data_IF_798488826757
#
_entry.id   IF_798488826757
#
_cell.length_a   1.000
_cell.length_b   1.000
_cell.length_c   1.000
_cell.angle_alpha   90.00
_cell.angle_beta   90.00
_cell.angle_gamma   90.00
#
_symmetry.space_group_name_H-M   'P 1'
#
loop_
_entity.id
_entity.type
_entity.pdbx_description
1 polymer ?
#
# COMPACT_ATOMS: atom_id res chain seq x y z
N UNK A 1 13.89 17.28 -43.03
CA UNK A 1 13.21 16.82 -43.89
C UNK A 1 13.20 15.21 -43.23
N UNK A 2 11.91 14.72 -42.25
CA UNK A 2 12.08 13.21 -42.57
C UNK A 2 10.55 12.82 -42.81
N UNK A 3 10.82 11.73 -43.69
CA UNK A 3 10.29 11.37 -44.68
C UNK A 3 9.29 10.40 -43.86
N UNK A 4 7.78 10.65 -44.14
CA UNK A 4 6.99 9.75 -43.22
C UNK A 4 7.22 8.27 -44.45
N UNK A 5 6.98 7.71 -44.11
CA UNK A 5 6.65 5.72 -44.81
C UNK A 5 5.49 5.55 -44.23
N UNK A 6 4.17 5.80 -44.55
CA UNK A 6 2.87 5.53 -44.68
C UNK A 6 3.48 3.45 -44.96
N UNK A 7 2.47 2.31 -44.02
CA UNK A 7 2.52 1.91 -44.02
C UNK A 7 1.30 1.58 -43.74
N UNK A 8 0.09 1.74 -44.27
CA UNK A 8 -1.38 1.30 -44.51
C UNK A 8 -1.99 -0.28 -44.43
N UNK A 9 -1.26 -0.76 -43.87
CA UNK A 9 -1.69 -2.34 -43.55
C UNK A 9 -2.42 -2.83 -42.11
N UNK A 10 -3.73 -2.81 -42.10
CA UNK A 10 -4.72 -3.13 -41.09
C UNK A 10 -4.32 -2.05 -39.64
N UNK A 11 -3.93 -1.03 -39.93
CA UNK A 11 -4.88 -0.73 -38.17
C UNK A 11 -3.81 -1.31 -36.62
N UNK A 12 -4.25 -0.73 -35.54
CA UNK A 12 -3.88 -1.61 -34.90
C UNK A 12 -5.17 -2.32 -33.72
N UNK A 13 -5.02 -3.71 -33.81
CA UNK A 13 -6.15 -4.55 -32.99
C UNK A 13 -5.96 -4.52 -31.77
N UNK A 14 -4.69 -4.38 -30.81
CA UNK A 14 -4.45 -4.77 -29.74
C UNK A 14 -3.39 -4.81 -29.53
N UNK A 15 -3.05 -5.17 -27.96
CA UNK A 15 -2.01 -5.32 -27.40
C UNK A 15 -1.97 -7.03 -26.26
N UNK A 16 -0.82 -7.22 -26.42
CA UNK A 16 -0.59 -8.32 -25.43
C UNK A 16 0.73 -7.69 -24.10
N UNK A 17 0.41 -7.84 -23.20
CA UNK A 17 1.13 -7.73 -22.24
C UNK A 17 1.10 -8.34 -20.54
N UNK A 18 2.63 -8.36 -20.62
CA UNK A 18 2.39 -9.23 -18.36
C UNK A 18 4.04 -8.14 -17.84
N UNK A 19 3.49 -8.36 -16.82
CA UNK A 19 3.99 -7.90 -15.88
C UNK A 19 4.81 -9.37 -14.28
N UNK A 20 6.16 -9.08 -14.72
CA UNK A 20 6.89 -9.90 -14.08
C UNK A 20 7.85 -9.66 -13.45
N UNK A 21 8.83 -10.55 -12.67
CA UNK A 21 10.58 -10.22 -12.30
C UNK A 21 11.28 -10.99 -13.74
N UNK A 22 11.06 -11.66 -14.25
CA UNK A 22 11.88 -11.81 -15.57
C UNK A 22 12.09 -11.14 -16.36
N UNK A 23 13.59 -10.93 -17.09
CA UNK A 23 13.62 -9.52 -17.95
C UNK A 23 13.03 -10.44 -19.52
N UNK A 24 13.17 -12.11 -19.46
CA UNK A 24 12.85 -12.00 -20.90
C UNK A 24 11.77 -12.83 -21.12
N UNK A 25 11.12 -12.01 -20.84
CA UNK A 25 9.38 -12.88 -20.46
C UNK A 25 8.84 -12.60 -22.10
N UNK A 26 8.22 -13.00 -22.77
CA UNK A 26 7.39 -13.14 -24.04
C UNK A 26 6.39 -13.19 -23.44
N UNK A 27 4.68 -12.06 -23.82
CA UNK A 27 3.85 -12.01 -23.68
C UNK A 27 2.95 -13.12 -24.39
N UNK A 28 2.07 -13.46 -24.35
CA UNK A 28 1.39 -14.68 -25.17
C UNK A 28 0.71 -14.27 -26.26
N UNK A 29 -0.15 -14.87 -27.00
CA UNK A 29 -0.43 -14.69 -28.48
C UNK A 29 -1.93 -14.39 -28.01
N UNK A 30 -2.85 -13.77 -26.97
CA UNK A 30 -3.95 -13.45 -26.20
C UNK A 30 -3.81 -11.57 -26.41
N UNK A 31 -4.88 -10.98 -26.76
CA UNK A 31 -4.82 -9.59 -26.36
C UNK A 31 -5.59 -9.54 -25.34
N UNK A 32 -4.75 -8.72 -24.46
CA UNK A 32 -5.40 -7.94 -23.00
C UNK A 32 -6.32 -6.47 -23.35
N UNK A 33 -5.70 -5.71 -24.08
CA UNK A 33 -6.35 -5.25 -24.42
C UNK A 33 -5.87 -3.75 -25.79
N UNK A 34 -7.10 -3.10 -25.87
CA UNK A 34 -6.52 -2.04 -26.95
C UNK A 34 -5.91 -0.57 -26.47
N UNK A 35 -6.18 -0.48 -25.13
CA UNK A 35 -6.02 1.07 -24.33
C UNK A 35 -4.23 1.08 -24.68
N UNK A 36 -3.69 2.28 -24.31
CA UNK A 36 -2.69 2.70 -23.97
C UNK A 36 -2.29 2.83 -22.84
N UNK A 37 -2.58 3.04 -22.35
CA UNK A 37 -2.46 2.39 -20.48
C UNK A 37 -2.80 1.39 -19.80
N UNK A 38 -1.84 1.34 -19.26
CA UNK A 38 -1.52 -0.44 -18.10
C UNK A 38 -2.24 0.28 -16.56
N UNK A 39 -3.02 -0.46 -16.06
CA UNK A 39 -2.97 0.05 -14.86
C UNK A 39 -3.12 -1.52 -13.57
N UNK A 40 -1.93 -0.86 -12.88
CA UNK A 40 -1.83 -2.66 -12.23
C UNK A 40 -2.48 -2.63 -10.31
N UNK A 41 -3.58 -3.00 -10.50
CA UNK A 41 -4.37 -2.53 -9.19
C UNK A 41 -3.83 -3.15 -7.92
N UNK A 42 -2.90 -3.91 -7.77
CA UNK A 42 -2.28 -4.74 -6.70
C UNK A 42 -0.89 -4.14 -6.26
N UNK A 43 -0.61 -3.71 -5.37
CA UNK A 43 0.70 -3.10 -4.64
C UNK A 43 1.96 -4.19 -4.65
N UNK A 44 2.75 -3.53 -5.67
CA UNK A 44 3.96 -4.56 -5.78
C UNK A 44 5.08 -4.20 -4.71
N UNK A 45 6.08 -5.50 -4.21
CA UNK A 45 6.72 -5.26 -3.32
C UNK A 45 8.10 -4.51 -3.67
N UNK A 46 8.96 -4.00 -3.09
CA UNK A 46 10.26 -3.41 -3.05
C UNK A 46 11.12 -4.89 -4.26
N UNK A 47 11.36 -4.45 -5.35
CA UNK A 47 11.85 -5.35 -6.68
C UNK A 47 12.38 -4.40 -7.52
N UNK A 48 12.55 -5.08 -8.50
CA UNK A 48 12.67 -4.84 -9.99
C UNK A 48 11.84 -5.99 -10.81
N UNK A 49 10.59 -5.08 -11.54
CA UNK A 49 9.96 -5.57 -12.37
C UNK A 49 10.50 -5.41 -13.90
N UNK A 50 9.41 -6.09 -14.92
CA UNK A 50 9.42 -6.23 -15.90
C UNK A 50 8.00 -6.07 -16.73
N UNK A 51 7.77 -5.00 -17.43
CA UNK A 51 7.27 -4.66 -17.96
C UNK A 51 6.94 -4.92 -19.98
N UNK A 52 6.45 -6.02 -20.17
CA UNK A 52 6.62 -6.94 -21.56
C UNK A 52 5.48 -6.82 -22.34
N UNK A 53 5.37 -6.19 -22.96
CA UNK A 53 4.58 -5.54 -24.54
C UNK A 53 4.60 -5.85 -26.10
N UNK A 54 3.56 -6.36 -26.50
CA UNK A 54 3.58 -6.46 -28.32
C UNK A 54 2.19 -6.47 -28.84
N UNK A 55 2.52 -5.92 -29.82
CA UNK A 55 1.34 -5.37 -30.88
C UNK A 55 0.71 -6.12 -31.61
N UNK A 56 -0.70 -6.18 -32.16
CA UNK A 56 -1.12 -7.17 -33.10
C UNK A 56 -1.88 -6.10 -33.72
N UNK A 57 -1.67 -6.50 -35.02
CA UNK A 57 -2.31 -5.80 -36.21
C UNK A 57 -3.83 -6.22 -36.60
N UNK A 58 -4.77 -5.88 -37.52
CA UNK A 58 -5.80 -6.91 -37.72
C UNK A 58 -5.55 -7.99 -39.12
N UNK A 59 -4.14 -7.89 -39.59
CA UNK A 59 -3.77 -8.90 -40.92
C UNK A 59 -3.69 -10.72 -39.67
N UNK A 60 -3.19 -10.06 -38.06
CA UNK A 60 -2.99 -10.97 -37.08
C UNK A 60 -1.36 -11.31 -37.01
N UNK A 61 -0.54 -9.80 -37.73
CA UNK A 61 0.83 -10.07 -37.25
C UNK A 61 1.42 -9.09 -36.20
N UNK A 62 2.02 -10.08 -35.07
CA UNK A 62 2.62 -9.61 -33.75
C UNK A 62 3.79 -8.90 -34.14
N UNK A 63 4.36 -7.54 -33.86
CA UNK A 63 5.71 -6.91 -33.07
C UNK A 63 6.15 -8.43 -32.29
N UNK A 64 7.37 -7.58 -32.65
CA UNK A 64 8.63 -8.25 -31.34
C UNK A 64 8.28 -7.71 -29.84
N UNK A 65 8.87 -8.33 -29.50
CA UNK A 65 8.44 -8.00 -27.81
C UNK A 65 9.13 -6.92 -27.20
N UNK A 66 8.68 -5.71 -26.62
CA UNK A 66 9.19 -4.66 -25.85
C UNK A 66 9.44 -4.76 -24.38
N UNK A 67 10.52 -4.79 -23.64
CA UNK A 67 10.49 -5.11 -22.77
C UNK A 67 11.13 -3.26 -21.52
N UNK A 68 10.12 -3.44 -20.19
CA UNK A 68 10.56 -2.09 -19.76
C UNK A 68 10.61 -2.35 -18.42
N UNK A 69 11.66 -1.88 -17.91
CA UNK A 69 12.31 -2.40 -15.92
C UNK A 69 11.97 -1.33 -15.84
N UNK A 70 10.92 -2.21 -14.54
CA UNK A 70 10.42 -0.74 -13.65
C UNK A 70 11.14 -1.23 -11.87
N UNK A 71 11.62 -0.52 -11.59
CA UNK A 71 12.07 -0.57 -10.31
C UNK A 71 11.06 -0.01 -9.27
N UNK A 72 10.20 -1.16 -8.20
CA UNK A 72 9.75 -0.32 -7.23
C UNK A 72 10.26 -0.19 -6.48
N UNK A 73 10.12 0.46 -5.51
CA UNK A 73 11.09 1.16 -4.05
C UNK A 73 9.26 1.58 -3.46
N UNK A 74 9.03 1.10 -2.59
CA UNK A 74 8.19 1.18 -1.47
C UNK A 74 9.40 1.60 -0.63
N UNK A 75 8.96 2.84 -0.50
CA UNK A 75 9.77 3.92 0.39
C UNK A 75 9.51 3.14 2.14
N UNK A 76 9.56 2.51 2.47
CA UNK A 76 9.67 1.73 3.84
C UNK A 76 10.79 1.73 4.77
N UNK A 77 10.66 2.53 5.73
CA UNK A 77 11.98 2.80 6.71
C UNK A 77 13.11 3.32 7.00
N UNK A 78 13.27 4.83 6.93
CA UNK A 78 14.17 5.60 7.27
C UNK A 78 14.76 5.01 8.37
N UNK A 79 16.80 4.79 8.17
CA UNK A 79 17.14 4.45 9.13
C UNK A 79 17.40 5.73 10.38
N UNK A 80 17.19 5.02 11.25
CA UNK A 80 17.19 6.28 12.43
C UNK A 80 18.20 6.15 12.87
N UNK A 81 19.55 6.57 12.27
CA UNK A 81 20.76 7.12 12.92
C UNK A 81 20.46 8.59 13.29
N UNK A 82 20.79 8.18 14.91
CA UNK A 82 20.02 9.08 15.62
C UNK A 82 20.98 10.81 16.00
N UNK A 83 20.50 12.02 14.96
CA UNK A 83 20.53 13.36 15.47
C UNK A 83 21.50 14.33 15.52
N UNK A 84 21.82 15.15 14.58
CA UNK A 84 20.69 16.82 14.84
C UNK A 84 20.61 17.08 13.37
N UNK A 85 19.28 17.95 14.02
CA UNK A 85 18.65 19.34 13.30
C UNK A 85 17.53 19.05 12.11
N UNK A 86 16.82 19.74 12.15
CA UNK A 86 15.50 19.52 11.49
C UNK A 86 14.71 20.15 10.69
N UNK A 87 14.00 19.28 9.99
CA UNK A 87 12.80 19.34 9.09
C UNK A 87 11.67 18.64 8.84
N UNK A 88 10.45 19.33 9.37
CA UNK A 88 9.48 19.33 9.09
C UNK A 88 9.37 17.97 7.82
N UNK A 89 8.75 16.78 8.01
CA UNK A 89 8.24 15.81 7.47
C UNK A 89 6.86 15.61 8.58
N UNK A 90 5.57 15.72 7.43
CA UNK A 90 4.39 15.10 8.81
C UNK A 90 4.42 13.61 9.16
N UNK A 91 5.57 13.25 9.85
CA UNK A 91 5.01 12.35 11.02
C UNK A 91 4.03 11.61 11.16
N UNK A 92 3.39 10.98 10.82
CA UNK A 92 2.13 10.08 11.86
C UNK A 92 2.60 9.86 13.08
N UNK A 93 2.45 11.47 13.50
CA UNK A 93 2.65 11.49 14.97
C UNK A 93 2.37 10.19 16.14
N UNK A 94 3.65 9.12 16.01
CA UNK A 94 2.88 8.06 17.18
C UNK A 94 2.42 8.67 18.13
N UNK A 95 1.40 8.76 18.56
CA UNK A 95 0.65 8.96 20.04
C UNK A 95 0.54 8.09 21.25
N UNK A 96 0.96 8.12 22.37
CA UNK A 96 0.54 6.75 23.27
C UNK A 96 -0.41 7.38 24.07
N UNK A 97 -1.00 6.84 25.09
CA UNK A 97 -1.77 6.86 26.40
C UNK A 97 -1.28 5.91 27.38
N UNK A 98 -0.84 6.51 28.53
CA UNK A 98 -0.86 5.28 29.70
C UNK A 98 -1.92 5.45 30.14
N UNK A 99 -2.38 4.05 30.55
CA UNK A 99 -3.39 3.45 31.07
C UNK A 99 -3.23 3.61 32.69
N UNK A 100 -4.07 4.73 33.50
CA UNK A 100 -4.09 5.44 34.97
C UNK A 100 -4.86 4.51 35.69
N UNK A 101 -5.76 3.64 35.26
CA UNK A 101 -6.68 2.49 35.93
C UNK A 101 -6.82 1.42 35.96
N UNK A 102 -6.25 0.29 37.37
CA UNK A 102 -6.05 -0.71 36.94
C UNK A 102 -6.88 -1.35 36.32
N UNK A 103 -6.77 -2.29 35.83
CA UNK A 103 -8.08 -3.68 35.13
C UNK A 103 -8.65 -2.92 34.51
N UNK A 104 -8.75 -2.05 33.40
CA UNK A 104 -9.25 -1.21 32.86
C UNK A 104 -9.67 -2.28 31.16
N UNK A 105 -11.01 -2.31 30.77
CA UNK A 105 -11.29 -2.75 30.32
C UNK A 105 -11.54 -2.33 28.84
N UNK A 106 -10.36 -3.44 27.42
CA UNK A 106 -10.36 -3.17 26.04
C UNK A 106 -11.92 -3.58 25.82
N UNK A 107 -12.66 -3.04 25.24
CA UNK A 107 -13.61 -3.54 24.37
C UNK A 107 -13.35 -3.38 23.33
N UNK A 108 -14.31 -4.28 22.49
CA UNK A 108 -14.26 -4.79 20.54
C UNK A 108 -15.15 -3.55 20.21
N UNK A 109 -15.34 -2.73 20.38
CA UNK A 109 -15.89 -1.03 19.82
C UNK A 109 -16.26 -0.24 20.89
N UNK A 110 -16.41 1.12 20.64
CA UNK A 110 -17.16 2.50 21.21
C UNK A 110 -18.03 2.39 21.77
N UNK A 111 -18.16 1.48 22.93
CA UNK A 111 -19.21 1.78 23.80
C UNK A 111 -19.06 0.74 24.89
N UNK A 112 -20.55 0.90 25.97
CA UNK A 112 -20.39 0.11 27.26
C UNK A 112 -21.18 -1.24 26.75
N UNK A 113 -22.06 -1.35 25.46
CA UNK A 113 -22.45 -2.26 24.89
C UNK A 113 -21.61 -3.33 24.42
N UNK A 114 -20.68 -3.02 23.81
CA UNK A 114 -19.64 -4.05 23.56
C UNK A 114 -18.95 -4.74 24.05
N UNK A 115 -18.58 -6.49 24.25
CA UNK A 115 -17.86 -7.40 24.79
C UNK A 115 -16.41 -6.37 24.96
N UNK A 116 -15.70 -6.80 26.18
CA UNK A 116 -14.51 -6.83 27.15
C UNK A 116 -13.52 -7.76 26.56
N UNK A 117 -12.81 -7.25 25.40
CA UNK A 117 -11.69 -8.43 25.08
C UNK A 117 -10.76 -8.96 25.80
N UNK A 118 -10.68 -7.64 26.66
CA UNK A 118 -9.24 -7.69 27.50
C UNK A 118 -9.39 -6.77 28.74
N UNK A 119 -8.84 -6.78 29.46
CA UNK A 119 -8.39 -6.07 30.98
C UNK A 119 -6.68 -5.50 31.12
N UNK A 120 -6.35 -4.33 30.65
CA UNK A 120 -5.17 -3.96 31.17
C UNK A 120 -5.08 -2.95 32.30
N UNK A 121 -3.55 -3.54 32.91
CA UNK A 121 -3.59 -3.41 34.37
C UNK A 121 -3.16 -1.44 34.15
N UNK A 122 -3.06 -0.48 35.38
CA UNK A 122 -2.19 0.31 35.19
C UNK A 122 -0.50 0.38 34.94
N UNK A 123 -0.18 1.46 34.13
CA UNK A 123 0.79 2.08 33.80
C UNK A 123 1.29 1.51 32.75
N UNK A 124 0.64 0.92 32.06
CA UNK A 124 0.40 0.28 30.30
C UNK A 124 0.63 1.40 29.37
N UNK A 125 1.46 1.61 28.55
CA UNK A 125 1.52 2.25 27.47
C UNK A 125 1.09 1.38 25.95
N UNK A 126 -0.32 2.40 25.62
CA UNK A 126 -0.95 2.14 24.34
C UNK A 126 -0.63 2.81 23.65
N UNK A 127 -0.66 2.33 22.07
CA UNK A 127 -0.37 3.31 20.85
C UNK A 127 -2.00 4.00 20.36
N UNK A 128 -1.69 5.26 20.22
CA UNK A 128 -3.46 5.77 20.19
C UNK A 128 -3.24 5.76 18.94
N UNK A 129 -4.67 5.04 17.87
CA UNK A 129 -4.79 4.96 16.63
C UNK A 129 -6.19 5.90 16.19
N UNK A 130 -6.63 6.34 16.97
CA UNK A 130 -7.79 7.23 16.69
C UNK A 130 -8.45 7.47 17.79
N UNK A 131 -8.95 8.98 18.18
CA UNK A 131 -9.46 9.66 19.25
C UNK A 131 -10.50 10.67 18.73
N UNK A 132 -11.14 10.25 16.96
CA UNK A 132 -12.34 11.04 16.86
C UNK A 132 -13.50 10.42 17.55
N UNK A 133 -13.78 9.58 18.51
CA UNK A 133 -14.82 9.29 19.42
C UNK A 133 -15.15 9.58 20.52
N UNK A 134 -16.06 10.07 20.94
CA UNK A 134 -16.65 11.30 21.88
C UNK A 134 -15.86 10.93 23.46
N UNK A 135 -15.91 9.32 23.37
CA UNK A 135 -15.67 8.81 24.63
C UNK A 135 -14.59 7.57 24.63
N UNK A 136 -14.08 7.54 23.77
CA UNK A 136 -13.20 5.79 23.27
C UNK A 136 -12.18 6.27 22.42
N UNK A 137 -10.85 5.71 22.97
CA UNK A 137 -9.71 5.72 21.84
C UNK A 137 -9.54 4.12 21.51
N UNK A 138 -9.15 4.68 20.30
CA UNK A 138 -8.78 3.16 19.36
C UNK A 138 -7.55 3.12 20.09
N UNK A 139 -7.11 2.14 20.48
CA UNK A 139 -5.70 1.44 20.91
C UNK A 139 -5.25 0.30 20.40
N UNK A 140 -4.04 0.42 20.09
CA UNK A 140 -3.25 -0.56 19.93
C UNK A 140 -2.16 -0.99 21.32
N UNK A 141 -2.77 -2.55 21.77
CA UNK A 141 -1.99 -3.09 22.99
C UNK A 141 -0.51 -3.66 22.39
N UNK A 142 0.50 -4.36 23.11
CA UNK A 142 1.56 -4.51 23.30
C UNK A 142 1.72 -5.55 22.82
N UNK A 143 0.65 -6.56 22.29
CA UNK A 143 0.16 -8.24 21.69
C UNK A 143 0.31 -7.54 20.41
N UNK A 144 -0.09 -6.50 19.82
CA UNK A 144 -0.51 -6.33 18.42
C UNK A 144 -2.02 -6.06 18.28
N UNK A 145 -3.01 -6.25 19.53
CA UNK A 145 -4.19 -5.97 19.68
C UNK A 145 -4.44 -5.07 19.42
N UNK A 146 -6.26 -4.63 18.83
CA UNK A 146 -6.72 -3.33 18.77
C UNK A 146 -7.73 -3.79 19.41
N UNK A 147 -8.78 -2.46 20.24
CA UNK A 147 -9.59 -2.25 20.83
C UNK A 147 -10.03 -1.25 21.07
N UNK A 148 -11.13 -0.75 22.80
CA UNK A 148 -11.32 0.26 22.78
C UNK A 148 -11.49 0.42 24.04
N UNK A 149 -10.83 1.78 24.70
CA UNK A 149 -10.73 1.87 25.91
C UNK A 149 -11.43 3.49 26.28
N UNK A 150 -11.60 3.65 27.75
CA UNK A 150 -12.31 5.00 27.63
C UNK A 150 -10.76 5.70 28.03
N UNK A 151 -11.33 7.05 27.43
CA UNK A 151 -10.43 8.08 27.41
C UNK A 151 -10.18 8.55 28.63
N UNK A 152 -11.18 8.36 29.80
CA UNK A 152 -10.79 9.33 31.40
C UNK A 152 -9.87 7.96 32.30
N UNK A 153 -9.45 6.69 31.50
CA UNK A 153 -8.77 5.77 32.16
C UNK A 153 -7.56 5.63 31.22
N UNK A 154 -7.27 6.99 30.53
CA UNK A 154 -6.31 7.28 29.81
C UNK A 154 -5.67 8.72 30.15
N UNK A 155 -4.17 8.90 30.42
CA UNK A 155 -3.25 9.69 30.39
C UNK A 155 -2.63 10.24 29.14
N UNK A 156 -1.84 11.57 28.68
CA UNK A 156 -0.84 11.55 27.76
C UNK A 156 0.62 11.46 28.15
#
# INVERSE_FOLDING_TARGET
>A
MWNTSSDDASGLAGYSYQLDENSGTIPDDLIEGTNTAYIHNVSLVDGIYYFHIKARDYAGNWSNASHYKIKIQQADKIPVLSVRQPSKQPSKQIRTVTVTVNDSPIRSGPGETYPVITKVSDGIQLILIDDSKKWYYQVKLPDNSIGWILYINCQW
#
